data_IF_939881378376
#
_entry.id   IF_939881378376
#
_cell.length_a   1.000
_cell.length_b   1.000
_cell.length_c   1.000
_cell.angle_alpha   90.00
_cell.angle_beta   90.00
_cell.angle_gamma   90.00
#
_symmetry.space_group_name_H-M   'P 1'
#
loop_
_entity.id
_entity.type
_entity.pdbx_description
1 polymer ?
#
# COMPACT_ATOMS: atom_id res chain seq x y z
N UNK A 1 -13.94 13.50 -3.79
CA UNK A 1 -14.94 12.57 -3.95
C UNK A 1 -14.48 11.70 -3.05
N UNK A 2 -15.64 10.69 -2.65
CA UNK A 2 -15.03 9.05 -2.23
C UNK A 2 -16.12 8.13 -2.72
N UNK A 3 -15.70 7.07 -3.15
CA UNK A 3 -16.76 6.06 -3.40
C UNK A 3 -16.41 4.67 -2.70
N UNK A 4 -17.66 4.24 -2.30
CA UNK A 4 -17.20 2.93 -1.25
C UNK A 4 -17.96 1.22 -2.44
N UNK A 5 -17.23 0.41 -2.05
CA UNK A 5 -17.72 -0.85 -2.97
C UNK A 5 -17.18 -1.67 -1.87
N UNK A 6 -18.35 -2.18 -1.60
CA UNK A 6 -18.27 -3.57 -0.73
C UNK A 6 -18.73 -5.08 -2.17
N UNK A 7 -17.84 -6.04 -1.28
CA UNK A 7 -17.53 -7.42 -1.71
C UNK A 7 -17.63 -7.15 -3.03
N UNK A 8 -16.27 -6.65 -3.88
CA UNK A 8 -15.78 -5.91 -5.12
C UNK A 8 -14.64 -6.49 -5.93
N UNK A 9 -14.69 -6.37 -6.86
CA UNK A 9 -13.29 -6.90 -7.77
C UNK A 9 -12.37 -5.92 -7.70
N UNK A 10 -10.91 -6.08 -8.43
CA UNK A 10 -10.02 -5.47 -8.92
C UNK A 10 -10.18 -4.64 -9.94
N UNK A 11 -11.35 -4.98 -11.33
CA UNK A 11 -12.38 -4.75 -11.95
C UNK A 11 -13.17 -3.66 -11.99
N UNK A 12 -13.78 -4.07 -10.66
CA UNK A 12 -14.71 -2.51 -10.76
C UNK A 12 -14.13 -1.75 -10.04
N UNK A 13 -12.69 -1.80 -8.82
CA UNK A 13 -12.39 -0.46 -8.30
C UNK A 13 -11.90 0.40 -9.43
N UNK A 14 -11.16 -0.44 -10.79
CA UNK A 14 -10.49 0.39 -11.92
C UNK A 14 -11.40 1.37 -12.25
N UNK A 15 -12.52 0.37 -12.40
CA UNK A 15 -13.81 1.48 -13.18
C UNK A 15 -14.21 2.93 -12.46
N UNK A 16 -14.35 2.14 -10.98
CA UNK A 16 -14.37 3.37 -10.12
C UNK A 16 -13.71 4.81 -10.32
N UNK A 17 -12.04 4.21 -10.05
CA UNK A 17 -10.99 5.11 -10.24
C UNK A 17 -11.23 6.42 -11.94
N UNK A 18 -11.48 5.48 -12.83
CA UNK A 18 -11.53 5.98 -13.92
C UNK A 18 -12.96 6.97 -13.93
N UNK A 19 -14.37 6.56 -13.45
CA UNK A 19 -15.70 7.25 -13.19
C UNK A 19 -15.23 8.40 -12.28
N UNK A 20 -14.38 7.97 -11.13
CA UNK A 20 -13.87 9.23 -10.62
C UNK A 20 -12.63 10.65 -10.69
N UNK A 21 -12.07 10.25 -11.74
CA UNK A 21 -10.46 11.04 -12.70
C UNK A 21 -12.29 11.92 -13.71
N UNK A 22 -12.95 11.31 -14.27
CA UNK A 22 -13.75 11.93 -15.35
C UNK A 22 -14.86 13.04 -14.51
N UNK A 23 -15.22 12.41 -13.32
CA UNK A 23 -16.14 13.65 -12.64
C UNK A 23 -15.08 14.79 -12.17
N UNK A 24 -14.19 14.71 -12.00
CA UNK A 24 -13.49 15.88 -10.98
C UNK A 24 -12.83 16.44 -12.42
N UNK A 25 -12.53 16.20 -13.37
CA UNK A 25 -12.05 16.63 -15.13
C UNK A 25 -10.60 16.46 -14.87
N UNK A 26 -10.17 15.74 -14.12
CA UNK A 26 -8.58 15.98 -13.39
C UNK A 26 -7.98 14.37 -14.66
N UNK A 27 -7.07 14.98 -15.56
CA UNK A 27 -5.93 13.69 -16.12
C UNK A 27 -5.15 12.87 -15.27
N UNK A 28 -5.12 12.00 -15.42
CA UNK A 28 -3.88 11.07 -14.31
C UNK A 28 -2.40 11.89 -14.77
N UNK A 29 -2.32 12.85 -15.39
CA UNK A 29 -0.98 13.46 -15.75
C UNK A 29 -0.08 14.09 -14.57
N UNK A 30 0.77 13.35 -14.62
CA UNK A 30 1.49 13.81 -13.73
C UNK A 30 2.20 13.36 -12.51
N UNK A 31 1.36 12.26 -11.92
CA UNK A 31 1.60 10.89 -11.11
C UNK A 31 3.05 10.19 -11.72
N UNK A 32 3.92 10.47 -10.25
CA UNK A 32 5.69 9.81 -10.70
C UNK A 32 5.75 8.66 -9.84
N UNK A 33 5.04 7.89 -9.17
CA UNK A 33 4.68 6.50 -8.87
C UNK A 33 3.55 5.58 -8.32
N UNK A 34 3.41 4.62 -8.16
CA UNK A 34 2.33 4.13 -6.80
C UNK A 34 2.85 3.51 -6.10
N UNK A 35 2.77 4.33 -4.77
CA UNK A 35 2.32 3.74 -3.89
C UNK A 35 1.80 2.76 -2.81
N UNK A 36 2.41 1.74 -2.63
CA UNK A 36 1.52 0.20 -2.38
C UNK A 36 1.74 0.02 -0.55
N UNK A 37 1.00 0.27 0.09
CA UNK A 37 1.28 0.58 1.72
C UNK A 37 0.02 -0.66 1.83
N UNK A 38 1.01 -1.45 2.55
CA UNK A 38 0.55 -2.92 3.31
C UNK A 38 0.40 -3.05 5.03
N UNK A 39 -0.63 -2.95 5.59
CA UNK A 39 -0.79 -2.49 7.20
C UNK A 39 -1.96 -3.19 7.61
N UNK A 40 -2.18 -3.16 8.82
CA UNK A 40 -3.62 -3.57 9.42
C UNK A 40 -4.41 -2.09 9.56
N UNK A 41 -5.92 -2.35 9.89
CA UNK A 41 -6.59 -1.35 10.06
C UNK A 41 -6.17 -0.16 11.13
N UNK A 42 -5.52 -0.61 12.40
CA UNK A 42 -4.90 -0.01 13.60
C UNK A 42 -4.21 1.06 12.72
N UNK A 43 -3.28 0.80 12.00
CA UNK A 43 -2.00 1.55 11.95
C UNK A 43 -2.04 2.32 10.40
N UNK A 44 -3.65 1.95 9.97
CA UNK A 44 -3.92 2.69 8.30
C UNK A 44 -4.44 4.17 8.54
N UNK A 45 -4.92 4.66 9.05
CA UNK A 45 -5.32 6.27 9.05
C UNK A 45 -3.68 6.93 9.02
N UNK A 46 -2.76 6.60 10.18
CA UNK A 46 -1.51 7.24 9.98
C UNK A 46 -0.98 7.13 8.93
N UNK A 47 -0.46 5.57 8.36
CA UNK A 47 -0.07 5.49 7.08
C UNK A 47 -0.39 6.20 5.82
N UNK A 48 -2.05 6.09 6.14
CA UNK A 48 -2.54 7.25 4.84
C UNK A 48 -1.81 8.54 4.81
N UNK A 49 -2.15 9.20 6.20
CA UNK A 49 -1.88 10.27 6.31
C UNK A 49 -0.30 11.04 5.77
N UNK A 50 0.37 10.06 6.41
CA UNK A 50 1.46 10.17 5.80
C UNK A 50 1.93 10.13 4.36
N UNK A 51 1.10 9.36 3.75
CA UNK A 51 1.38 9.22 2.12
C UNK A 51 0.51 10.38 1.42
N UNK A 52 -0.61 10.85 2.29
CA UNK A 52 -1.05 12.01 1.37
C UNK A 52 -0.11 13.40 1.90
N UNK A 53 0.27 13.49 2.80
CA UNK A 53 1.61 14.59 3.16
C UNK A 53 2.46 14.16 2.26
N UNK A 54 3.46 13.33 2.04
CA UNK A 54 4.28 12.60 1.14
C UNK A 54 4.11 12.95 -1.00
N UNK A 55 3.01 12.83 -0.77
CA UNK A 55 1.79 13.43 -2.30
C UNK A 55 2.06 14.51 -2.84
N UNK A 56 2.06 15.77 -1.88
CA UNK A 56 1.98 17.28 -1.82
C UNK A 56 3.47 17.65 -2.97
N UNK A 57 5.01 16.70 -2.27
CA UNK A 57 5.61 16.98 -3.04
C UNK A 57 5.95 15.67 -4.48
N UNK A 58 5.33 14.61 -4.21
CA UNK A 58 5.28 13.52 -5.49
C UNK A 58 4.04 13.59 -5.80
N UNK A 59 3.48 13.42 -6.32
CA UNK A 59 2.02 13.58 -6.77
C UNK A 59 1.80 11.92 -7.17
N UNK A 60 1.26 11.09 -6.65
CA UNK A 60 1.06 9.41 -6.57
C UNK A 60 -0.32 9.12 -6.41
N UNK A 61 -0.27 7.60 -7.30
CA UNK A 61 -1.36 6.93 -6.78
C UNK A 61 -0.93 6.20 -5.59
N UNK A 62 -2.16 6.03 -4.53
CA UNK A 62 -2.30 5.17 -3.39
C UNK A 62 -2.38 4.27 -3.46
N UNK A 63 -2.28 2.81 -3.34
CA UNK A 63 -2.57 1.85 -2.75
C UNK A 63 -2.63 1.42 -1.54
N UNK A 64 -3.53 1.34 -0.58
CA UNK A 64 -3.68 0.58 0.95
C UNK A 64 -4.17 -0.29 0.81
N UNK A 65 -3.36 -1.88 0.96
CA UNK A 65 -3.55 -3.03 1.70
C UNK A 65 -4.05 -3.18 2.86
N UNK A 66 -5.41 -3.17 3.33
CA UNK A 66 -5.46 -3.19 4.71
C UNK A 66 -5.75 -5.00 4.67
N UNK A 67 -4.99 -5.90 5.74
CA UNK A 67 -5.06 -7.44 5.58
C UNK A 67 -6.03 -7.23 6.91
N UNK A 68 -6.88 -7.97 6.39
CA UNK A 68 -7.86 -8.02 8.04
C UNK A 68 -7.03 -9.40 8.61
N UNK A 69 -6.69 -9.23 9.50
CA UNK A 69 -6.66 -10.62 10.39
C UNK A 69 -7.99 -11.33 10.93
N UNK A 70 -9.06 -12.48 10.61
CA UNK A 70 -9.85 -12.67 11.39
C UNK A 70 -9.64 -13.24 12.33
N UNK A 71 -10.23 -12.94 13.49
CA UNK A 71 -10.11 -13.44 15.30
C UNK A 71 -11.23 -14.52 15.12
N UNK A 72 -12.21 -14.90 13.84
CA UNK A 72 -12.90 -15.94 13.72
C UNK A 72 -12.30 -17.06 12.76
N UNK A 73 -12.69 -18.08 12.63
CA UNK A 73 -12.05 -18.97 12.02
C UNK A 73 -13.10 -19.42 10.84
N UNK A 74 -14.37 -19.05 10.86
CA UNK A 74 -15.36 -19.02 9.71
C UNK A 74 -15.17 -17.64 8.87
N UNK A 75 -14.82 -16.85 9.86
CA UNK A 75 -15.26 -15.52 8.64
C UNK A 75 -13.78 -15.55 7.70
N UNK A 76 -12.57 -17.16 7.81
CA UNK A 76 -11.64 -17.10 7.06
C UNK A 76 -11.94 -17.87 5.61
N UNK A 77 -13.02 -18.47 5.72
CA UNK A 77 -14.13 -19.19 4.37
C UNK A 77 -14.77 -18.48 3.69
N UNK A 78 -14.85 -16.89 3.89
CA UNK A 78 -15.60 -15.59 3.19
C UNK A 78 -13.95 -14.80 2.42
N UNK A 79 -13.85 -15.02 1.25
CA UNK A 79 -12.77 -14.33 0.76
C UNK A 79 -13.88 -12.94 -0.20
N UNK A 80 -13.28 -11.69 0.50
CA UNK A 80 -13.60 -10.82 -0.11
C UNK A 80 -12.71 -9.65 0.06
N UNK A 81 -13.23 -8.46 -1.16
CA UNK A 81 -12.40 -7.41 -1.41
C UNK A 81 -13.47 -6.33 -0.80
N UNK A 82 -13.37 -5.23 0.30
CA UNK A 82 -13.76 -4.26 -0.10
C UNK A 82 -12.89 -3.07 -0.25
N UNK A 83 -13.40 -1.95 -1.14
CA UNK A 83 -12.68 -0.90 -1.66
C UNK A 83 -13.17 0.47 -1.12
N UNK A 84 -12.70 1.26 -1.06
CA UNK A 84 -12.96 2.74 -1.01
C UNK A 84 -11.48 3.76 -2.23
N UNK A 85 -12.14 4.52 -2.94
CA UNK A 85 -11.94 5.34 -3.57
C UNK A 85 -12.09 6.45 -3.90
N UNK A 86 -10.45 7.42 -3.22
CA UNK A 86 -10.71 8.78 -2.78
C UNK A 86 -10.34 9.30 -4.15
N UNK A 87 -10.57 10.51 -5.03
CA UNK A 87 -9.99 10.89 -6.14
C UNK A 87 -10.42 12.54 -5.67
N UNK A 88 -9.38 13.80 -5.81
CA UNK A 88 -9.45 14.98 -5.99
C UNK A 88 -9.28 15.54 -4.26
N UNK A 89 -10.17 16.43 -3.71
CA UNK A 89 -9.79 16.64 -2.43
C UNK A 89 -9.93 15.55 -1.47
N UNK A 90 -10.44 14.50 -1.51
CA UNK A 90 -10.34 13.59 -0.65
C UNK A 90 -9.16 12.44 -0.58
N UNK A 91 -8.30 13.00 -1.54
CA UNK A 91 -6.98 11.99 -2.14
C UNK A 91 -5.48 13.03 -2.04
N UNK A 92 -6.09 14.11 -1.29
CA UNK A 92 -4.72 15.09 -1.04
C UNK A 92 -4.93 15.85 -2.98
N UNK A 93 -2.87 15.44 -3.15
CA UNK A 93 -2.90 15.79 -4.75
C UNK A 93 -3.07 14.65 -5.63
N UNK A 94 -3.29 13.87 -5.40
CA UNK A 94 -3.44 12.18 -6.04
C UNK A 94 -4.75 11.24 -6.37
N UNK A 95 -4.74 10.07 -6.15
CA UNK A 95 -5.48 9.14 -5.57
C UNK A 95 -4.92 8.23 -5.04
N UNK A 96 -6.09 8.26 -3.83
CA UNK A 96 -6.38 7.12 -2.82
C UNK A 96 -7.25 5.89 -3.45
N UNK A 97 -6.66 4.93 -3.05
CA UNK A 97 -7.80 3.18 -3.13
C UNK A 97 -7.10 2.77 -1.82
N UNK A 98 -7.90 2.72 -0.76
CA UNK A 98 -8.17 1.71 0.31
C UNK A 98 -9.01 0.29 -0.07
N UNK A 99 -7.99 -0.80 0.25
CA UNK A 99 -8.28 -2.22 -0.13
C UNK A 99 -8.50 -2.82 1.24
N UNK A 100 -9.35 -3.35 2.01
CA UNK A 100 -10.01 -4.43 2.90
C UNK A 100 -9.65 -5.78 2.18
N UNK A 101 -8.90 -6.82 2.38
CA UNK A 101 -8.38 -7.95 2.20
C UNK A 101 -9.17 -8.89 3.22
N UNK A 102 -9.86 -9.72 2.92
CA UNK A 102 -10.61 -10.75 3.81
C UNK A 102 -10.38 -12.34 3.13
N UNK A 103 -10.26 -13.22 4.42
CA UNK A 103 -10.03 -14.29 4.28
C UNK A 103 -8.41 -14.95 3.11
N UNK A 104 -8.62 -15.25 1.83
CA UNK A 104 -7.66 -15.98 1.20
C UNK A 104 -7.41 -14.52 -0.07
N UNK A 105 -8.39 -13.40 -0.55
CA UNK A 105 -8.11 -12.21 -0.75
C UNK A 105 -6.62 -11.69 -0.35
N UNK A 106 -6.59 -12.03 1.28
CA UNK A 106 -5.30 -11.23 1.68
C UNK A 106 -4.10 -12.00 1.31
N UNK A 107 -4.00 -13.33 0.91
CA UNK A 107 -3.17 -14.05 0.78
C UNK A 107 -2.30 -13.90 -0.87
N UNK A 108 -3.21 -13.74 -1.90
CA UNK A 108 -3.41 -13.17 -2.74
C UNK A 108 -3.25 -12.05 -3.17
N UNK A 109 -2.87 -10.28 -2.40
CA UNK A 109 -3.62 -9.37 -2.49
C UNK A 109 -2.56 -8.64 -3.62
N UNK A 110 -1.25 -9.03 -3.92
CA UNK A 110 -1.02 -8.86 -5.49
C UNK A 110 -2.09 -8.98 -6.69
N UNK A 111 -2.49 -9.98 -6.66
CA UNK A 111 -3.18 -9.91 -7.86
C UNK A 111 -4.36 -9.04 -7.65
N UNK A 112 -5.04 -8.76 -6.96
CA UNK A 112 -6.03 -7.36 -6.85
C UNK A 112 -5.27 -5.87 -6.93
N UNK A 113 -4.34 -5.62 -6.77
CA UNK A 113 -3.23 -4.65 -7.06
C UNK A 113 -2.68 -4.65 -8.17
N UNK A 114 -2.10 -5.43 -9.12
CA UNK A 114 -1.01 -5.95 -10.49
C UNK A 114 -2.42 -4.94 -10.70
N UNK A 115 -3.26 -4.94 -11.38
CA UNK A 115 -4.48 -4.24 -12.49
C UNK A 115 -4.30 -2.87 -12.06
N UNK A 116 -4.20 -2.14 -10.63
CA UNK A 116 -4.82 -1.03 -10.34
C UNK A 116 -3.02 -0.28 -10.24
N UNK A 117 -1.93 -0.96 -10.57
CA UNK A 117 -0.59 -0.28 -10.92
C UNK A 117 -1.05 1.09 -11.98
N UNK A 118 -0.02 2.23 -11.83
CA UNK A 118 0.02 3.23 -13.09
C UNK A 118 1.11 1.90 -13.99
N UNK A 119 0.94 1.99 -15.14
CA UNK A 119 1.69 0.94 -16.18
C UNK A 119 3.20 1.56 -16.15
N UNK A 120 3.44 2.95 -16.58
CA UNK A 120 4.65 3.58 -16.70
C UNK A 120 5.38 4.30 -15.09
N UNK A 121 4.85 4.13 -14.51
CA UNK A 121 5.53 4.44 -12.81
C UNK A 121 6.00 3.30 -11.97
N UNK A 122 7.18 4.31 -11.24
CA UNK A 122 7.71 2.92 -10.21
C UNK A 122 6.44 2.47 -8.94
N UNK A 123 6.90 1.57 -8.89
CA UNK A 123 6.35 1.02 -7.90
C UNK A 123 7.00 1.03 -6.08
N UNK A 124 6.32 1.70 -5.52
CA UNK A 124 7.49 1.64 -4.28
C UNK A 124 6.05 0.97 -3.30
N UNK A 125 6.63 -0.06 -2.68
CA UNK A 125 5.73 -1.46 -1.90
C UNK A 125 6.55 -0.40 -0.17
N UNK A 126 5.26 -0.27 0.60
CA UNK A 126 5.49 0.30 2.16
C UNK A 126 4.61 -0.28 3.32
N UNK A 127 5.71 -1.09 4.21
CA UNK A 127 5.52 -1.77 5.61
C UNK A 127 5.19 -0.83 6.60
N UNK A 128 4.73 -0.02 6.71
CA UNK A 128 4.50 1.10 8.03
C UNK A 128 5.23 0.00 9.37
N UNK A 129 4.80 -1.19 10.02
CA UNK A 129 4.97 -2.65 11.03
C UNK A 129 4.52 -3.47 10.15
N UNK A 130 5.33 -4.93 10.55
CA UNK A 130 4.81 -6.13 10.37
C UNK A 130 5.41 -6.35 8.81
N UNK A 131 6.28 -6.12 8.57
CA UNK A 131 7.13 -6.23 7.01
C UNK A 131 7.82 -7.69 6.78
N UNK A 132 7.42 -8.51 6.58
CA UNK A 132 7.54 -9.87 5.86
C UNK A 132 9.11 -10.20 5.56
N UNK A 133 9.99 -11.41 6.19
CA UNK A 133 11.24 -11.82 6.72
C UNK A 133 12.14 -11.65 5.39
N UNK A 134 11.22 -11.23 4.39
CA UNK A 134 12.45 -11.15 2.62
C UNK A 134 11.24 -10.46 2.10
N UNK A 135 11.45 -8.57 1.79
CA UNK A 135 10.35 -8.50 1.01
C UNK A 135 10.28 -8.47 -0.07
N UNK A 136 11.51 -8.80 -0.71
CA UNK A 136 12.03 -8.86 -2.39
C UNK A 136 11.00 -10.35 -2.73
N UNK A 137 10.81 -11.25 -1.82
CA UNK A 137 9.75 -11.93 -2.08
C UNK A 137 8.21 -12.17 -1.92
N UNK A 138 8.06 -11.46 -0.89
CA UNK A 138 6.42 -11.16 -0.17
C UNK A 138 5.99 -10.77 -1.95
N UNK A 139 4.97 -12.22 -2.82
CA UNK A 139 4.38 -11.27 -3.78
C UNK A 139 3.50 -9.71 -3.73
N UNK A 140 3.68 -8.98 -2.83
CA UNK A 140 3.28 -7.39 -2.80
C UNK A 140 4.99 -7.02 -3.69
N UNK A 141 5.58 -6.96 -2.34
CA UNK A 141 6.77 -6.41 -2.65
C UNK A 141 7.49 -6.85 -4.09
N UNK A 142 7.33 -8.23 -4.76
CA UNK A 142 8.10 -8.22 -5.75
C UNK A 142 7.05 -7.42 -6.83
N UNK A 143 6.19 -6.82 -6.83
CA UNK A 143 5.47 -5.34 -7.57
C UNK A 143 6.67 -4.40 -8.02
N UNK A 144 7.22 -3.86 -6.35
CA UNK A 144 8.00 -3.14 -6.43
C UNK A 144 9.47 -2.89 -6.81
N UNK A 145 9.68 -1.86 -7.36
CA UNK A 145 11.42 -1.48 -7.70
C UNK A 145 12.12 -1.05 -6.14
N UNK A 146 11.04 -0.38 -5.41
CA UNK A 146 11.43 -0.12 -4.03
C UNK A 146 10.66 -0.60 -3.35
N UNK A 147 11.26 -1.44 -1.88
CA UNK A 147 10.71 -1.59 -0.79
C UNK A 147 11.21 -0.98 0.56
N UNK A 148 10.30 -0.22 1.27
CA UNK A 148 9.88 0.59 2.62
C UNK A 148 9.82 -0.27 3.29
N UNK A 149 11.14 -0.36 4.44
CA UNK A 149 10.33 -1.01 6.03
C UNK A 149 10.93 -0.39 6.80
N UNK A 150 10.49 -0.47 7.98
CA UNK A 150 10.76 0.43 9.38
C UNK A 150 11.06 -0.53 10.79
N UNK A 151 12.39 -0.74 10.66
CA UNK A 151 12.48 -2.14 11.62
C UNK A 151 11.66 -1.06 13.41
N UNK A 152 12.28 0.28 13.49
CA UNK A 152 12.12 0.94 14.53
C UNK A 152 10.43 0.78 15.17
N UNK A 153 9.61 0.03 14.51
CA UNK A 153 8.12 -0.27 14.66
C UNK A 153 8.50 -1.79 14.99
N UNK A 154 9.22 -2.46 14.57
CA UNK A 154 9.13 -3.74 15.15
C UNK A 154 9.43 -3.96 16.78
N UNK A 155 8.47 -4.76 17.26
CA UNK A 155 8.60 -5.43 18.42
C UNK A 155 10.04 -5.62 18.84
N UNK A 156 10.62 -6.67 17.96
CA UNK A 156 12.14 -6.94 18.62
C UNK A 156 12.94 -6.14 16.84
N UNK A 157 13.62 -5.17 17.19
CA UNK A 157 14.09 -4.61 15.99
C UNK A 157 15.31 -5.34 15.78
N UNK A 158 15.99 -6.04 16.58
CA UNK A 158 17.24 -6.72 16.39
C UNK A 158 16.71 -7.76 15.95
N UNK A 159 16.10 -8.81 15.73
CA UNK A 159 15.50 -10.12 14.97
C UNK A 159 15.49 -9.53 13.69
N UNK A 160 14.39 -8.06 13.95
CA UNK A 160 13.92 -8.00 12.33
C UNK A 160 15.48 -7.44 11.52
N UNK A 161 16.21 -6.85 12.21
CA UNK A 161 17.49 -6.55 11.81
C UNK A 161 18.51 -7.46 11.17
N UNK A 162 18.33 -8.63 11.83
CA UNK A 162 19.14 -10.03 11.05
C UNK A 162 18.30 -10.52 10.24
N UNK A 163 16.99 -10.92 10.30
CA UNK A 163 16.14 -10.78 9.09
C UNK A 163 16.67 -10.14 7.89
N UNK A 164 16.60 -8.97 7.51
CA UNK A 164 16.78 -7.33 6.75
C UNK A 164 18.24 -8.12 6.50
N UNK A 165 19.32 -8.24 7.34
CA UNK A 165 20.76 -8.77 7.18
C UNK A 165 20.76 -10.12 6.11
N UNK A 166 19.56 -11.15 6.59
CA UNK A 166 19.77 -12.27 5.35
C UNK A 166 19.41 -12.13 4.12
N UNK A 167 18.04 -11.14 4.29
CA UNK A 167 16.76 -11.57 3.41
C UNK A 167 17.47 -9.83 2.43
N UNK A 168 18.23 -9.07 2.48
CA UNK A 168 18.12 -7.31 1.96
C UNK A 168 18.37 -7.99 0.18
N UNK A 169 17.78 -7.04 -0.79
CA UNK A 169 18.05 -7.38 -1.88
C UNK A 169 18.00 -5.43 -2.83
N UNK A 170 18.59 -5.34 -3.04
CA UNK A 170 18.24 -4.18 -4.28
C UNK A 170 17.34 -3.41 -4.65
N UNK A 171 17.04 -1.83 -4.12
CA UNK A 171 15.79 -1.41 -3.90
C UNK A 171 15.23 -1.29 -2.45
N UNK A 172 15.94 -2.17 -1.21
CA UNK A 172 15.40 -2.44 -0.41
C UNK A 172 15.54 -1.21 0.42
N UNK A 173 15.11 -0.74 1.20
CA UNK A 173 15.26 0.39 2.21
C UNK A 173 14.86 0.42 3.50
N UNK A 174 15.08 0.64 4.45
CA UNK A 174 14.94 0.49 5.93
C UNK A 174 14.44 1.97 6.36
N UNK A 175 13.95 2.76 7.07
CA UNK A 175 13.30 4.09 7.58
C UNK A 175 14.25 4.01 8.97
N UNK A 176 14.87 3.36 9.21
CA UNK A 176 15.45 3.86 10.56
C UNK A 176 16.76 3.98 10.26
N UNK A 177 17.19 3.78 9.19
CA UNK A 177 18.92 3.67 8.23
C UNK A 177 18.84 5.69 8.28
N UNK A 178 17.73 5.84 7.79
CA UNK A 178 17.30 7.24 7.47
C UNK A 178 17.77 8.15 8.61
N UNK A 179 17.35 7.45 9.70
CA UNK A 179 16.99 7.95 11.39
C UNK A 179 18.33 8.22 11.62
N UNK A 180 19.28 7.15 11.16
CA UNK A 180 20.68 6.92 11.96
C UNK A 180 21.54 7.96 11.49
N UNK A 181 21.51 8.35 10.26
CA UNK A 181 21.97 10.10 9.82
C UNK A 181 21.47 11.11 10.56
N UNK A 182 22.10 11.47 11.17
CA UNK A 182 22.23 12.94 12.20
C UNK A 182 21.97 13.97 11.33
N UNK A 183 21.45 14.25 10.96
CA UNK A 183 21.20 15.54 9.51
C UNK A 183 22.01 16.68 10.41
N UNK A 184 22.88 17.62 9.82
CA UNK A 184 23.70 17.98 10.23
C UNK A 184 23.13 19.71 9.94
#
# INVERSE_FOLDING_TARGET
MKIDLTDTTASKVNKALVRGRRAIGTPAVGMVLTMVIVTDEENAYDSIKAAEEASHEHPSRTLVVIKRHTRNPRERTHPRLDAEVRVGSEAGTGETVVLRTYGEVSEHADSVVLPLLLPDAPVVVWWPTDAPENPAKDPLGALGQRRITDLYTAENPMEVLDARRRSYAPGDTDLAWTRLTLWR
#
